data_IF_334613303578
#
_entry.id   IF_334613303578
#
_cell.length_a   1.000
_cell.length_b   1.000
_cell.length_c   1.000
_cell.angle_alpha   90.00
_cell.angle_beta   90.00
_cell.angle_gamma   90.00
#
_symmetry.space_group_name_H-M   'P 1'
#
loop_
_entity.id
_entity.type
_entity.pdbx_description
1 polymer ?
#
# COMPACT_ATOMS: atom_id res chain seq x y z
N UNK A 1 -5.87 1.22 -7.63
CA UNK A 1 -5.59 1.62 -6.11
C UNK A 1 -6.23 1.01 -5.01
N UNK A 2 -7.48 0.40 -5.02
CA UNK A 2 -8.67 -0.25 -4.16
C UNK A 2 -7.96 -1.39 -3.71
N UNK A 3 -7.41 -2.35 -4.61
CA UNK A 3 -7.22 -3.62 -4.05
C UNK A 3 -6.20 -3.28 -3.11
N UNK A 4 -4.91 -2.70 -3.37
CA UNK A 4 -4.05 -2.58 -2.84
C UNK A 4 -4.37 -1.30 -1.38
N UNK A 5 -5.25 -0.96 -1.44
CA UNK A 5 -5.78 -0.37 -0.05
C UNK A 5 -6.35 -1.20 0.81
N UNK A 6 -7.06 -1.96 0.27
CA UNK A 6 -7.25 -3.47 1.26
C UNK A 6 -6.64 -3.70 2.15
N UNK A 7 -5.29 -3.87 0.90
CA UNK A 7 -4.05 -4.74 1.79
C UNK A 7 -3.36 -3.96 2.75
N UNK A 8 -3.09 -2.74 2.74
CA UNK A 8 -3.10 -2.10 3.73
C UNK A 8 -3.32 -1.91 4.92
N UNK A 9 -5.17 -2.05 4.89
CA UNK A 9 -6.19 -2.07 5.65
C UNK A 9 -5.99 -3.55 6.48
N UNK A 10 -5.19 -4.80 6.21
CA UNK A 10 -5.35 -6.04 6.58
C UNK A 10 -3.78 -5.56 7.39
N UNK A 11 -2.88 -5.14 6.73
CA UNK A 11 -1.67 -5.06 6.84
C UNK A 11 -1.02 -6.05 5.79
N UNK A 12 -1.42 -6.76 5.31
CA UNK A 12 -0.66 -7.46 3.75
C UNK A 12 -0.01 -7.30 2.89
N UNK A 13 0.93 -6.56 3.14
CA UNK A 13 1.37 -5.85 1.98
C UNK A 13 2.87 -5.17 2.60
N UNK A 14 3.84 -5.28 1.50
CA UNK A 14 5.23 -4.82 1.85
C UNK A 14 5.54 -3.25 1.96
N UNK A 15 6.58 -2.97 2.73
CA UNK A 15 6.77 -1.18 2.53
C UNK A 15 6.77 -0.55 1.85
N UNK A 16 7.43 -1.53 0.85
CA UNK A 16 7.84 -0.86 -0.63
C UNK A 16 6.77 -0.67 -1.25
N UNK A 17 5.54 -1.55 -0.89
CA UNK A 17 4.29 -1.22 -1.74
C UNK A 17 3.28 0.38 -1.64
N UNK A 18 4.23 1.18 -0.70
CA UNK A 18 3.96 2.23 0.15
C UNK A 18 4.39 3.31 -1.17
N UNK A 19 5.39 3.01 -1.43
CA UNK A 19 6.01 4.27 -2.50
C UNK A 19 5.51 4.17 -3.56
N UNK A 20 4.94 2.37 -3.91
CA UNK A 20 4.77 1.94 -5.30
C UNK A 20 3.27 2.52 -5.36
N UNK A 21 2.41 2.70 -4.43
CA UNK A 21 1.10 3.52 -4.65
C UNK A 21 1.18 4.92 -4.44
N UNK A 22 2.05 5.40 -3.92
CA UNK A 22 2.71 7.26 -4.21
C UNK A 22 2.94 7.19 -5.54
N UNK A 23 3.89 6.62 -6.18
CA UNK A 23 3.76 6.47 -7.68
C UNK A 23 2.18 6.48 -8.53
N UNK A 24 1.67 5.53 -7.88
CA UNK A 24 0.50 5.28 -8.97
C UNK A 24 -0.57 6.01 -8.65
N UNK A 25 -0.56 7.06 -7.37
CA UNK A 25 -1.78 8.32 -7.75
C UNK A 25 -1.09 9.17 -8.47
N UNK A 26 0.48 9.48 -8.72
CA UNK A 26 1.02 10.36 -9.42
C UNK A 26 0.77 9.88 -10.97
N UNK A 27 0.77 8.76 -11.01
CA UNK A 27 0.58 8.40 -12.26
C UNK A 27 -1.20 8.78 -12.73
N UNK A 28 -1.83 8.96 -11.89
CA UNK A 28 -3.38 8.73 -11.87
C UNK A 28 -3.59 10.95 -12.23
N UNK A 29 -2.73 11.42 -11.15
CA UNK A 29 -2.96 12.86 -11.04
C UNK A 29 -2.87 13.37 -12.47
N UNK A 30 -3.31 14.47 -13.23
CA UNK A 30 -3.55 14.83 -14.07
C UNK A 30 -3.46 14.49 -15.54
N UNK A 31 -3.63 12.95 -15.47
CA UNK A 31 -3.55 12.09 -16.69
C UNK A 31 -5.09 11.14 -16.74
N UNK A 32 -6.29 11.92 -16.30
CA UNK A 32 -7.41 11.65 -16.45
C UNK A 32 -8.82 12.76 -16.91
N UNK A 33 -9.47 12.15 -17.71
CA UNK A 33 -10.23 13.48 -18.17
C UNK A 33 -10.89 14.09 -17.51
N UNK A 34 -11.42 14.40 -15.80
CA UNK A 34 -12.05 14.71 -15.46
C UNK A 34 -11.34 14.67 -13.74
N UNK A 35 -11.37 15.66 -12.69
CA UNK A 35 -11.59 15.91 -11.48
C UNK A 35 -11.32 14.68 -10.37
N UNK A 36 -12.30 13.64 -10.99
CA UNK A 36 -12.69 12.58 -10.21
C UNK A 36 -11.46 11.99 -9.97
N UNK A 37 -10.44 11.55 -10.76
CA UNK A 37 -9.09 10.99 -10.78
C UNK A 37 -8.11 11.87 -9.87
N UNK A 38 -7.88 12.99 -9.81
CA UNK A 38 -6.98 13.89 -9.26
C UNK A 38 -7.87 13.20 -7.75
N UNK A 39 -9.57 13.30 -6.97
CA UNK A 39 -9.78 13.25 -5.97
C UNK A 39 -9.94 12.25 -5.38
N UNK A 40 -9.70 10.80 -6.00
CA UNK A 40 -9.07 9.70 -6.11
C UNK A 40 -7.96 9.55 -5.31
N UNK A 41 -6.84 10.10 -6.26
CA UNK A 41 -5.21 9.83 -5.49
C UNK A 41 -5.21 11.19 -4.92
N UNK A 42 -5.55 12.21 -4.40
CA UNK A 42 -5.28 12.86 -3.34
C UNK A 42 -5.20 12.44 -1.70
N UNK A 43 -6.22 11.64 -1.24
CA UNK A 43 -6.46 10.96 -0.79
C UNK A 43 -5.67 10.04 -0.09
N UNK A 44 -5.04 9.06 -1.23
CA UNK A 44 -3.79 8.22 -0.98
C UNK A 44 -2.79 8.96 -0.72
N UNK A 45 -2.38 10.16 -1.26
CA UNK A 45 -1.11 10.85 -1.59
C UNK A 45 -1.16 11.74 0.19
N UNK A 46 -2.28 11.98 0.49
CA UNK A 46 -2.15 12.28 2.03
C UNK A 46 -2.24 11.40 3.21
N UNK A 47 -2.79 10.31 2.63
CA UNK A 47 -2.08 9.10 3.43
C UNK A 47 -0.74 8.50 3.95
N UNK A 48 -0.12 8.64 2.82
CA UNK A 48 1.15 7.85 2.88
C UNK A 48 1.64 9.60 3.56
N UNK A 49 1.85 10.48 2.84
CA UNK A 49 2.48 11.50 3.16
C UNK A 49 2.50 11.92 4.89
N UNK A 50 1.57 11.68 5.60
CA UNK A 50 0.37 11.93 7.55
C UNK A 50 0.68 10.86 7.82
N UNK A 51 0.70 9.46 7.28
CA UNK A 51 0.74 8.65 8.15
C UNK A 51 1.35 7.29 7.63
N UNK A 52 2.18 7.40 6.65
CA UNK A 52 3.61 6.29 6.66
C UNK A 52 3.84 5.47 7.38
N UNK A 53 4.09 6.19 9.06
CA UNK A 53 4.70 5.55 10.19
C UNK A 53 3.02 4.39 10.66
N UNK A 54 2.16 4.87 10.48
CA UNK A 54 0.91 3.75 10.74
C UNK A 54 0.87 2.98 9.99
N UNK A 55 0.98 3.33 8.76
CA UNK A 55 0.88 2.46 7.74
C UNK A 55 2.25 0.94 7.68
N UNK A 56 3.53 1.64 7.94
CA UNK A 56 4.71 0.63 8.15
C UNK A 56 4.15 -0.06 9.60
N UNK A 57 3.72 0.83 11.07
CA UNK A 57 3.47 0.07 11.91
C UNK A 57 2.34 -1.33 11.67
N UNK A 58 1.45 -1.08 10.75
CA UNK A 58 0.34 -2.00 10.93
C UNK A 58 0.76 -3.11 10.02
N UNK A 59 1.65 -3.17 9.07
CA UNK A 59 2.40 -4.03 8.18
C UNK A 59 3.19 -4.91 8.84
N UNK A 60 4.19 -3.93 9.70
CA UNK A 60 5.00 -5.23 10.79
C UNK A 60 4.36 -5.82 11.67
N UNK A 61 2.85 -5.21 12.42
CA UNK A 61 2.19 -6.04 13.26
C UNK A 61 1.94 -7.16 12.45
N UNK A 62 1.09 -7.18 11.05
CA UNK A 62 0.57 -8.33 10.51
C UNK A 62 2.07 -9.00 10.40
N UNK A 63 2.86 -8.74 9.97
CA UNK A 63 3.68 -10.10 9.32
C UNK A 63 4.50 -10.38 11.03
N UNK A 64 4.50 -9.78 11.92
CA UNK A 64 4.46 -10.49 13.62
C UNK A 64 4.19 -11.83 13.62
N UNK A 65 2.32 -11.24 13.47
CA UNK A 65 1.17 -12.18 13.75
C UNK A 65 1.35 -13.80 12.59
N UNK A 66 1.38 -13.24 11.19
CA UNK A 66 1.42 -13.93 10.09
C UNK A 66 2.93 -14.02 9.98
N UNK A 67 3.99 -15.04 10.04
CA UNK A 67 5.12 -15.07 9.85
C UNK A 67 5.01 -15.46 8.66
N UNK A 68 6.15 -15.16 7.47
CA UNK A 68 6.09 -16.30 6.63
C UNK A 68 6.23 -17.69 6.88
N UNK A 69 4.96 -18.69 6.18
CA UNK A 69 5.20 -20.03 6.20
C UNK A 69 6.81 -20.52 6.05
N UNK A 70 7.46 -20.73 6.92
CA UNK A 70 8.19 -22.16 6.28
C UNK A 70 7.90 -22.86 5.60
N UNK A 71 7.87 -22.63 4.20
CA UNK A 71 7.50 -23.34 3.37
C UNK A 71 8.11 -23.20 1.93
N UNK A 72 9.50 -23.44 1.92
CA UNK A 72 9.93 -24.33 1.06
C UNK A 72 11.55 -24.55 0.90
N UNK A 73 11.87 -24.91 2.08
CA UNK A 73 13.01 -25.41 2.08
C UNK A 73 13.20 -26.70 2.30
N UNK A 74 12.01 -27.42 1.62
CA UNK A 74 12.23 -29.03 1.52
C UNK A 74 11.63 -29.31 0.05
N UNK A 75 12.43 -29.14 -1.27
CA UNK A 75 12.23 -29.51 -2.42
C UNK A 75 13.18 -29.10 -3.34
N UNK A 76 14.35 -28.82 -2.89
CA UNK A 76 15.76 -29.10 -3.79
C UNK A 76 16.56 -30.47 -2.99
#
# INVERSE_FOLDING_TARGET
MDKMMWRFVRGDAANSEIDMIWELSKQIEGHTICALGDGAAWPVQGLVRHFRPVMESRISEYHKKNPAREADIEMI
#
